data_IF_609982281687
#
_entry.id   IF_609982281687
#
_cell.length_a   1.000
_cell.length_b   1.000
_cell.length_c   1.000
_cell.angle_alpha   90.00
_cell.angle_beta   90.00
_cell.angle_gamma   90.00
#
_symmetry.space_group_name_H-M   'P 1'
#
loop_
_entity.id
_entity.type
_entity.pdbx_description
1 polymer ?
#
# COMPACT_ATOMS: atom_id res chain seq x y z
N UNK A 1 11.42 26.75 4.77
CA UNK A 1 11.35 26.74 3.26
C UNK A 1 10.37 25.56 2.46
N UNK A 2 10.65 24.44 3.34
CA UNK A 2 9.97 23.23 2.99
C UNK A 2 8.51 23.30 2.52
N UNK A 3 7.65 23.91 3.95
CA UNK A 3 6.37 24.33 3.87
C UNK A 3 5.55 24.88 3.17
N UNK A 4 6.32 26.28 2.43
CA UNK A 4 5.64 26.49 0.46
C UNK A 4 5.51 25.94 -0.09
N UNK A 5 6.64 25.23 -0.09
CA UNK A 5 6.44 23.74 -1.73
C UNK A 5 5.88 23.13 -1.46
N UNK A 6 5.45 22.55 0.09
CA UNK A 6 3.96 21.63 0.27
C UNK A 6 2.60 22.20 -0.11
N UNK A 7 2.95 23.16 0.38
CA UNK A 7 1.18 24.01 -0.07
C UNK A 7 1.02 24.01 -1.24
N UNK A 8 2.12 24.35 -2.38
CA UNK A 8 2.33 24.20 -3.71
C UNK A 8 2.12 23.30 -4.37
N UNK A 9 2.60 22.38 -3.83
CA UNK A 9 2.53 20.57 -3.89
C UNK A 9 0.98 20.23 -3.91
N UNK A 10 0.72 20.83 -2.46
CA UNK A 10 -0.99 20.46 -2.93
C UNK A 10 -2.25 20.97 -3.14
N UNK A 11 -1.60 22.36 -3.57
CA UNK A 11 -2.69 23.18 -5.30
C UNK A 11 -2.45 22.28 -6.35
N UNK A 12 -0.76 22.25 -6.83
CA UNK A 12 -0.67 21.56 -7.94
C UNK A 12 -1.35 20.15 -7.91
N UNK A 13 -1.66 19.21 -7.34
CA UNK A 13 -2.18 17.63 -7.12
C UNK A 13 -3.77 18.19 -7.34
N UNK A 14 -4.36 19.46 -6.19
CA UNK A 14 -5.70 19.15 -6.54
C UNK A 14 -6.32 19.74 -8.22
N UNK A 15 -5.09 20.59 -8.79
CA UNK A 15 -5.88 20.99 -10.40
C UNK A 15 -5.28 19.44 -11.33
N UNK A 16 -4.43 18.74 -10.82
CA UNK A 16 -4.34 17.83 -11.52
C UNK A 16 -5.71 17.43 -12.02
N UNK A 17 -5.41 16.72 -13.05
CA UNK A 17 -6.85 15.83 -13.89
C UNK A 17 -6.27 14.08 -13.52
N UNK A 18 -7.60 13.47 -13.15
CA UNK A 18 -7.37 12.58 -12.82
C UNK A 18 -6.92 11.80 -13.99
N UNK A 19 -6.49 10.97 -14.38
CA UNK A 19 -5.56 10.34 -15.73
C UNK A 19 -6.35 8.70 -15.69
N UNK A 20 -7.28 8.93 -16.47
CA UNK A 20 -7.83 6.94 -16.33
C UNK A 20 -8.17 7.00 -18.35
N UNK A 21 -7.80 5.14 -18.23
CA UNK A 21 -8.46 4.92 -19.37
C UNK A 21 -9.31 5.38 -20.21
N UNK A 22 -8.77 5.98 -21.24
CA UNK A 22 -9.73 6.40 -22.41
C UNK A 22 -11.26 5.24 -23.02
N UNK A 23 -12.45 5.34 -22.65
CA UNK A 23 -13.40 4.66 -22.82
C UNK A 23 -13.62 3.16 -22.38
N UNK A 24 -12.68 3.14 -20.98
CA UNK A 24 -12.52 1.82 -19.82
C UNK A 24 -14.10 1.92 -19.52
N UNK A 25 -14.90 3.19 -19.50
CA UNK A 25 -16.71 3.07 -19.04
C UNK A 25 -17.38 2.37 -19.99
N UNK A 26 -17.06 2.42 -21.21
CA UNK A 26 -17.80 2.51 -22.59
C UNK A 26 -17.75 0.05 -22.71
N UNK A 27 -16.69 -0.15 -22.48
CA UNK A 27 -16.19 -1.59 -22.72
C UNK A 27 -16.04 -2.38 -21.57
N UNK A 28 -17.70 -3.32 -21.57
CA UNK A 28 -17.58 -4.46 -20.33
C UNK A 28 -16.24 -5.35 -20.74
N UNK A 29 -15.63 -5.42 -21.39
CA UNK A 29 -14.62 -6.37 -21.32
C UNK A 29 -13.57 -5.84 -20.77
N UNK A 30 -13.33 -4.16 -20.28
CA UNK A 30 -11.92 -3.87 -19.53
C UNK A 30 -13.29 -4.08 -18.20
N UNK A 31 -14.22 -4.20 -17.53
CA UNK A 31 -14.36 -4.73 -16.40
C UNK A 31 -14.25 -3.28 -15.47
N UNK A 32 -14.25 -1.97 -16.12
CA UNK A 32 -14.57 -0.48 -15.97
C UNK A 32 -12.59 -0.31 -15.41
N UNK A 33 -11.92 -0.96 -15.65
CA UNK A 33 -10.21 -0.71 -15.16
C UNK A 33 -10.22 0.85 -15.50
N UNK A 34 -9.95 1.72 -14.88
CA UNK A 34 -9.54 3.00 -14.29
C UNK A 34 -7.89 3.26 -14.89
N UNK A 35 -6.90 2.35 -14.57
CA UNK A 35 -5.46 2.28 -14.74
C UNK A 35 -5.14 3.07 -15.97
N UNK A 36 -4.23 4.15 -15.64
CA UNK A 36 -4.30 4.46 -17.07
C UNK A 36 -3.50 4.04 -18.29
N UNK A 37 -3.78 4.09 -19.53
CA UNK A 37 -2.80 3.92 -20.86
C UNK A 37 -2.42 4.90 -21.56
N UNK A 38 -1.31 5.00 -21.92
CA UNK A 38 -1.02 5.86 -22.92
C UNK A 38 -1.84 5.35 -24.49
N UNK A 39 -2.40 6.12 -24.72
CA UNK A 39 -3.05 6.36 -26.27
C UNK A 39 -2.17 6.36 -27.55
N UNK A 40 -1.87 4.82 -28.04
CA UNK A 40 -1.25 4.87 -29.60
C UNK A 40 -2.27 5.14 -30.80
N UNK A 41 -2.89 4.48 -30.80
CA UNK A 41 -4.15 4.41 -31.97
C UNK A 41 -3.84 5.80 -32.98
N UNK A 42 -3.82 5.88 -33.82
CA UNK A 42 -3.60 7.02 -34.92
C UNK A 42 -4.82 8.03 -35.00
N UNK A 43 -5.83 7.41 -34.97
CA UNK A 43 -7.39 8.19 -34.89
C UNK A 43 -7.39 8.77 -33.69
N UNK A 44 -6.60 8.46 -32.13
CA UNK A 44 -7.08 8.76 -31.07
C UNK A 44 -7.08 10.30 -30.67
N UNK A 45 -8.13 11.29 -30.50
CA UNK A 45 -8.47 12.05 -30.37
C UNK A 45 -7.85 13.16 -28.74
N UNK A 46 -7.70 11.84 -28.19
CA UNK A 46 -7.04 12.36 -26.26
C UNK A 46 -5.27 12.05 -27.08
N UNK A 47 -4.89 11.55 -28.19
CA UNK A 47 -3.14 11.53 -28.23
C UNK A 47 -3.39 12.48 -29.38
N UNK A 48 -3.66 13.19 -30.18
CA UNK A 48 -3.89 14.52 -30.65
C UNK A 48 -4.01 15.54 -30.34
N UNK A 49 -4.37 15.51 -28.94
CA UNK A 49 -4.90 16.77 -28.05
C UNK A 49 -6.03 17.53 -28.28
N UNK A 50 -7.46 16.87 -29.22
CA UNK A 50 -8.05 17.73 -29.56
C UNK A 50 -8.76 17.86 -28.39
N UNK A 51 -9.17 19.29 -28.58
CA UNK A 51 -10.40 20.49 -27.91
C UNK A 51 -11.59 19.76 -27.12
N UNK A 52 -12.04 19.88 -25.52
CA UNK A 52 -13.24 18.72 -25.50
C UNK A 52 -12.62 17.16 -24.84
N UNK A 53 -11.14 17.02 -24.96
CA UNK A 53 -10.90 15.84 -24.81
C UNK A 53 -9.92 15.47 -23.23
N UNK A 54 -9.93 14.77 -22.60
CA UNK A 54 -9.29 14.64 -21.45
C UNK A 54 -7.52 14.68 -21.88
N UNK A 55 -7.04 15.68 -20.80
CA UNK A 55 -5.34 16.02 -20.95
C UNK A 55 -4.76 14.55 -20.61
N UNK A 56 -3.81 14.84 -21.15
CA UNK A 56 -2.56 13.62 -21.22
C UNK A 56 -2.01 14.37 -19.74
N UNK A 57 -0.85 12.59 -19.31
CA UNK A 57 0.43 13.41 -18.88
C UNK A 57 1.43 13.87 -19.07
N UNK A 58 1.34 15.15 -19.11
CA UNK A 58 2.43 16.57 -19.41
C UNK A 58 3.25 16.52 -18.19
N UNK A 59 4.88 17.03 -18.69
CA UNK A 59 6.04 18.02 -17.78
C UNK A 59 5.32 18.54 -16.89
N UNK A 60 4.21 19.45 -17.16
CA UNK A 60 3.38 20.50 -16.23
C UNK A 60 2.84 20.36 -15.08
N UNK A 61 2.55 19.20 -15.21
CA UNK A 61 1.69 18.54 -14.58
C UNK A 61 2.31 17.76 -13.05
N UNK A 62 3.80 18.04 -13.24
CA UNK A 62 4.50 17.45 -12.31
C UNK A 62 4.96 17.96 -10.71
N UNK A 63 4.89 17.99 -9.71
CA UNK A 63 5.34 18.67 -8.35
C UNK A 63 6.64 18.62 -8.24
N UNK A 64 6.70 19.46 -7.41
CA UNK A 64 8.60 20.81 -7.25
C UNK A 64 9.05 19.32 -7.14
N UNK A 65 10.66 19.97 -7.61
CA UNK A 65 11.44 18.44 -7.53
C UNK A 65 11.86 17.88 -5.79
N UNK A 66 12.01 19.57 -4.92
CA UNK A 66 12.48 19.21 -3.59
C UNK A 66 11.13 18.40 -2.48
N UNK A 67 10.01 19.03 -3.08
CA UNK A 67 8.77 18.10 -2.14
C UNK A 67 8.18 16.63 -3.21
N UNK A 68 8.79 16.58 -3.86
CA UNK A 68 8.29 15.29 -4.41
C UNK A 68 8.60 14.00 -4.11
N UNK A 69 7.79 12.99 -4.10
CA UNK A 69 8.37 11.90 -3.37
C UNK A 69 8.09 12.02 -1.72
N UNK A 70 8.16 13.13 -1.16
CA UNK A 70 7.94 13.29 0.67
C UNK A 70 6.54 13.11 1.02
N UNK A 71 6.47 12.32 1.98
CA UNK A 71 4.71 12.62 2.77
C UNK A 71 4.22 13.63 3.07
N UNK A 72 2.52 14.06 3.01
CA UNK A 72 2.03 14.70 3.39
C UNK A 72 2.60 15.87 4.43
N UNK A 73 3.60 15.32 5.75
CA UNK A 73 4.25 16.43 6.37
C UNK A 73 5.92 16.74 5.58
N UNK A 74 6.20 16.62 5.19
CA UNK A 74 7.37 16.56 4.08
C UNK A 74 8.33 15.59 4.70
N UNK A 75 8.20 14.17 5.24
CA UNK A 75 9.36 13.39 6.08
C UNK A 75 9.44 12.58 4.71
N UNK A 76 10.61 12.41 4.76
CA UNK A 76 11.11 11.44 3.32
C UNK A 76 10.48 9.70 3.60
N UNK A 77 9.66 8.87 3.20
CA UNK A 77 9.33 7.82 3.52
C UNK A 77 10.59 6.91 3.25
N UNK A 78 11.08 5.98 4.16
CA UNK A 78 12.09 4.98 4.02
C UNK A 78 11.16 3.84 4.38
N UNK A 79 11.28 2.29 3.49
CA UNK A 79 11.24 1.01 3.54
C UNK A 79 11.51 0.20 4.54
N UNK A 80 10.61 -0.13 5.36
CA UNK A 80 11.33 -0.72 6.84
C UNK A 80 11.12 -2.15 6.67
N UNK A 81 11.78 -3.47 6.19
CA UNK A 81 11.62 -4.50 6.70
C UNK A 81 12.00 -5.52 7.43
N UNK A 82 13.08 -5.04 8.11
CA UNK A 82 13.22 -5.60 9.82
C UNK A 82 13.42 -4.60 10.41
N UNK A 83 13.27 -5.10 12.59
CA UNK A 83 14.01 -4.37 13.31
C UNK A 83 15.33 -3.43 13.10
N UNK A 84 15.98 -4.23 12.32
CA UNK A 84 17.67 -3.86 11.98
C UNK A 84 17.70 -2.11 11.03
N UNK A 85 16.71 -2.54 10.17
CA UNK A 85 16.14 -1.17 9.32
C UNK A 85 16.08 -0.11 10.02
N UNK A 86 15.00 0.44 11.22
CA UNK A 86 14.99 1.05 11.70
C UNK A 86 16.45 1.97 12.16
N UNK A 87 17.17 1.04 12.80
CA UNK A 87 18.81 2.26 12.87
C UNK A 87 18.75 3.39 11.81
N UNK A 88 18.78 2.89 10.53
CA UNK A 88 18.84 3.87 10.01
C UNK A 88 18.00 5.35 9.68
N UNK A 89 16.90 5.22 10.54
CA UNK A 89 15.29 5.73 9.95
C UNK A 89 16.33 7.22 11.03
N UNK A 90 16.00 8.47 10.77
CA UNK A 90 16.06 9.51 11.30
C UNK A 90 14.80 10.10 11.96
N UNK A 91 14.23 10.49 13.22
CA UNK A 91 12.85 10.59 13.50
C UNK A 91 12.29 11.92 12.93
N UNK A 92 13.12 13.08 12.79
CA UNK A 92 13.09 14.25 12.59
C UNK A 92 12.72 14.21 10.70
N UNK A 93 13.61 13.82 9.94
CA UNK A 93 13.49 13.54 8.68
C UNK A 93 13.13 12.66 7.98
N UNK A 94 12.45 11.77 8.51
CA UNK A 94 12.07 10.75 8.04
C UNK A 94 10.72 9.95 8.42
N UNK A 95 9.93 8.97 7.82
CA UNK A 95 8.76 8.19 8.50
C UNK A 95 9.00 7.00 7.42
N UNK A 96 8.91 6.06 8.58
CA UNK A 96 8.67 4.53 8.60
C UNK A 96 7.57 4.45 7.66
N UNK A 97 7.47 3.12 6.59
CA UNK A 97 6.83 2.31 5.68
C UNK A 97 7.18 0.98 6.49
N UNK A 98 6.10 0.60 6.63
CA UNK A 98 6.42 -1.28 6.66
C UNK A 98 6.33 -1.87 5.32
N UNK A 99 7.01 -2.56 4.86
CA UNK A 99 6.95 -3.45 3.68
C UNK A 99 5.95 -4.09 3.34
N UNK A 100 5.09 -4.17 2.66
CA UNK A 100 3.71 -4.64 2.19
C UNK A 100 3.88 -6.20 2.38
N UNK A 101 5.82 -7.31 2.35
CA UNK A 101 5.65 -8.11 2.56
C UNK A 101 5.93 -8.74 3.72
N UNK A 102 5.56 -7.92 4.94
CA UNK A 102 6.26 -7.77 6.35
C UNK A 102 4.85 -8.67 7.16
N UNK A 103 4.88 -9.82 7.27
CA UNK A 103 4.13 -10.64 7.93
C UNK A 103 3.71 -10.24 9.35
N UNK A 104 2.63 -10.64 9.62
CA UNK A 104 2.04 -10.18 11.35
C UNK A 104 2.85 -10.33 12.44
N UNK A 105 3.32 -11.27 12.68
CA UNK A 105 4.96 -11.12 13.79
C UNK A 105 5.68 -10.21 13.36
N UNK A 106 6.49 -10.38 12.73
CA UNK A 106 7.57 -9.23 12.37
C UNK A 106 6.80 -7.74 12.56
N UNK A 107 5.53 -7.50 11.76
CA UNK A 107 5.01 -6.07 11.76
C UNK A 107 4.80 -5.64 13.42
N UNK A 108 4.81 -6.42 14.10
CA UNK A 108 4.27 -6.03 15.92
C UNK A 108 5.74 -6.04 16.38
N UNK A 109 6.35 -6.37 15.97
CA UNK A 109 7.93 -6.37 16.53
C UNK A 109 8.71 -4.93 15.99
N UNK A 110 8.27 -4.35 14.78
CA UNK A 110 8.96 -3.95 13.94
C UNK A 110 8.13 -1.81 14.33
N UNK A 111 6.71 -2.52 14.79
CA UNK A 111 6.18 -1.47 15.25
C UNK A 111 6.30 -0.96 16.52
N UNK A 112 6.45 -2.11 17.67
CA UNK A 112 6.60 -1.78 18.96
C UNK A 112 8.12 -1.22 19.00
N UNK A 113 9.60 -1.53 18.47
CA UNK A 113 10.36 -0.98 18.22
C UNK A 113 10.74 0.35 17.75
N UNK A 114 9.70 0.58 16.66
CA UNK A 114 9.48 2.20 16.21
C UNK A 114 9.19 2.85 17.77
N UNK A 115 7.82 2.78 18.39
CA UNK A 115 7.54 3.16 19.39
C UNK A 115 8.38 3.61 19.95
N UNK A 116 9.25 2.55 20.39
CA UNK A 116 10.56 2.46 21.79
C UNK A 116 11.16 3.61 21.13
N UNK A 117 11.94 3.66 19.63
CA UNK A 117 12.26 4.84 18.84
C UNK A 117 11.61 6.14 18.96
N UNK A 118 10.52 6.20 19.15
CA UNK A 118 9.64 7.42 18.85
C UNK A 118 9.74 7.64 17.64
N UNK A 119 9.55 6.99 16.18
CA UNK A 119 9.46 7.21 15.23
C UNK A 119 8.14 7.41 14.50
N UNK A 120 7.89 7.88 13.04
CA UNK A 120 6.68 7.89 13.17
C UNK A 120 6.10 6.72 11.86
N UNK A 121 5.29 6.65 12.31
CA UNK A 121 5.32 5.29 11.29
C UNK A 121 4.17 5.63 10.06
N UNK A 122 4.00 5.41 8.83
CA UNK A 122 2.81 5.84 7.79
C UNK A 122 1.73 4.83 7.84
N UNK A 123 0.69 5.38 8.01
CA UNK A 123 -0.45 4.50 8.16
C UNK A 123 -0.99 3.89 9.42
N UNK A 124 -0.27 4.42 10.37
CA UNK A 124 -0.48 4.16 11.74
C UNK A 124 -0.53 5.13 12.62
N UNK A 125 -1.61 6.14 12.77
CA UNK A 125 -2.04 6.96 13.61
C UNK A 125 -1.46 7.24 15.20
N UNK A 126 -2.14 5.71 15.61
CA UNK A 126 -2.15 5.01 16.78
C UNK A 126 -1.87 3.51 16.73
N UNK A 127 -0.69 3.08 16.59
CA UNK A 127 0.83 2.09 17.02
C UNK A 127 0.04 1.24 17.91
N UNK A 128 -0.81 1.56 19.14
CA UNK A 128 -0.97 0.58 20.26
C UNK A 128 -2.39 0.12 19.99
N UNK A 129 -3.45 0.90 18.83
CA UNK A 129 -4.21 0.33 18.23
C UNK A 129 -3.96 -0.48 17.05
N UNK A 130 -2.93 -0.34 16.92
CA UNK A 130 -2.70 -1.52 15.31
C UNK A 130 -2.30 -2.48 16.12
N UNK A 131 -0.88 -2.89 16.85
CA UNK A 131 -0.84 -3.71 17.23
C UNK A 131 -1.71 -4.51 18.42
N UNK A 132 -2.76 -4.19 19.10
CA UNK A 132 -3.72 -4.87 19.94
C UNK A 132 -4.57 -5.21 18.64
N UNK A 133 -5.29 -4.96 17.41
CA UNK A 133 -5.72 -5.49 16.43
C UNK A 133 -4.72 -6.84 15.63
N UNK A 134 -3.79 -6.47 15.29
CA UNK A 134 -2.82 -7.65 14.63
C UNK A 134 -2.34 -8.63 15.72
N UNK A 135 -2.37 -8.25 17.27
CA UNK A 135 -2.17 -9.97 18.19
C UNK A 135 -3.81 -10.38 18.45
N UNK A 136 -4.76 -9.87 18.24
CA UNK A 136 -5.98 -10.25 17.88
C UNK A 136 -6.23 -11.41 16.72
N UNK A 137 -5.59 -10.94 15.75
CA UNK A 137 -5.97 -11.40 14.17
C UNK A 137 -4.54 -12.92 14.30
N UNK A 138 -3.80 -12.56 15.14
CA UNK A 138 -3.04 -13.80 15.12
C UNK A 138 -3.43 -15.02 16.20
N UNK A 139 -3.97 -14.58 17.40
CA UNK A 139 -4.62 -15.49 18.08
C UNK A 139 -5.84 -16.41 17.55
N UNK A 140 -6.81 -15.59 16.60
CA UNK A 140 -7.51 -16.25 15.76
C UNK A 140 -7.32 -17.61 15.29
N UNK A 141 -6.32 -17.06 14.57
CA UNK A 141 -5.96 -18.02 13.38
C UNK A 141 -4.64 -19.17 14.14
N UNK A 142 -4.16 -18.75 15.38
CA UNK A 142 -3.38 -19.87 16.11
C UNK A 142 -5.12 -20.90 17.05
N UNK A 143 -5.91 -20.24 17.15
CA UNK A 143 -6.88 -21.17 17.60
C UNK A 143 -8.02 -22.02 16.59
N UNK A 144 -7.55 -21.32 15.66
CA UNK A 144 -8.48 -22.60 14.74
C UNK A 144 -7.57 -24.17 14.02
N UNK A 145 -8.91 -24.79 14.89
CA UNK A 145 -8.07 -26.05 15.40
C UNK A 145 -7.30 -26.94 14.10
N UNK A 146 -6.82 -27.34 14.05
CA UNK A 146 -5.68 -28.84 13.46
C UNK A 146 -6.17 -30.02 13.66
N UNK A 147 -7.17 -29.98 14.83
CA UNK A 147 -7.76 -31.21 15.40
C UNK A 147 -9.08 -31.79 14.51
N UNK A 148 -9.03 -31.72 13.39
CA UNK A 148 -9.94 -31.80 12.76
C UNK A 148 -9.58 -32.93 11.36
N UNK A 149 -8.24 -32.43 10.84
CA UNK A 149 -7.67 -33.68 9.95
C UNK A 149 -6.96 -34.69 10.42
N UNK A 150 -6.54 -34.64 11.82
CA UNK A 150 -5.86 -35.60 12.38
C UNK A 150 -7.25 -36.84 12.76
N UNK A 151 -8.05 -36.58 13.24
CA UNK A 151 -9.38 -36.95 13.60
C UNK A 151 -9.63 -38.07 12.31
N UNK A 152 -9.86 -37.60 11.10
CA UNK A 152 -10.58 -38.45 9.96
C UNK A 152 -9.48 -39.28 9.58
N UNK A 153 -7.84 -39.17 9.49
CA UNK A 153 -6.84 -39.82 9.22
C UNK A 153 -7.06 -41.08 9.63
N UNK A 154 -7.32 -41.19 10.92
CA UNK A 154 -7.18 -42.38 12.21
C UNK A 154 -8.98 -43.01 11.80
N UNK A 155 -9.86 -42.76 11.61
CA UNK A 155 -11.11 -43.68 11.31
C UNK A 155 -10.67 -44.10 9.99
N UNK A 156 -10.32 -43.33 8.95
CA UNK A 156 -10.25 -43.99 7.60
C UNK A 156 -9.52 -45.56 7.65
N UNK A 157 -8.29 -45.28 8.76
CA UNK A 157 -7.10 -46.52 8.90
C UNK A 157 -7.69 -47.60 10.12
N UNK A 158 -8.77 -47.26 10.46
CA UNK A 158 -9.29 -48.26 11.19
C UNK A 158 -10.84 -48.58 10.64
N UNK A 159 -10.96 -48.98 9.62
CA UNK A 159 -11.97 -49.11 8.33
C UNK A 159 -11.49 -50.06 7.32
N UNK A 160 -9.91 -49.60 6.88
CA UNK A 160 -9.21 -51.10 5.89
C UNK A 160 -9.09 -51.80 6.76
N UNK A 161 -8.91 -52.01 7.77
CA UNK A 161 -8.17 -52.82 8.32
C UNK A 161 -8.98 -54.11 9.22
N UNK A 162 -10.57 -53.34 8.79
CA UNK A 162 -11.89 -54.60 9.28
C UNK A 162 -12.41 -54.75 8.15
N UNK A 163 -11.85 -55.01 7.10
CA UNK A 163 -12.14 -55.60 6.09
C UNK A 163 -11.19 -56.60 4.88
N UNK A 164 -10.39 -56.89 5.77
CA UNK A 164 -8.95 -57.96 5.19
C UNK A 164 -9.50 -59.23 6.29
#
# INVERSE_FOLDING_TARGET
>A
MTAHLLKARAASKARKPTYRRVQAHQFAKLNHETKWRKPKGMGNKVRRGRRGKPSMPEVGFKSPFSVSGLDHNGLRPVVVNNVADLAKVDSKTDVVVIGATVGGRKRIDVLNAAVTAKLKVSGHNDIAKSVKKLTKVSTKTASAPVKKAVAKKSEKKSEEVKSE
#
